data_IF_366395005755
#
_entry.id   IF_366395005755
#
_cell.length_a   1.000
_cell.length_b   1.000
_cell.length_c   1.000
_cell.angle_alpha   90.00
_cell.angle_beta   90.00
_cell.angle_gamma   90.00
#
_symmetry.space_group_name_H-M   'P 1'
#
loop_
_entity.id
_entity.type
_entity.pdbx_description
1 polymer ?
#
# COMPACT_ATOMS: atom_id res chain seq x y z
N UNK A 1 -21.46 4.43 -3.07
CA UNK A 1 -21.14 3.86 -2.12
C UNK A 1 -21.27 4.70 -1.29
N UNK A 2 -21.68 4.19 -0.24
CA UNK A 2 -21.79 4.34 1.48
C UNK A 2 -20.82 3.93 2.34
N UNK A 3 -20.70 4.65 3.85
CA UNK A 3 -19.99 3.65 4.95
C UNK A 3 -20.46 2.08 4.60
N UNK A 4 -20.08 0.59 5.08
CA UNK A 4 -21.15 -0.36 5.09
C UNK A 4 -21.77 -0.84 3.74
N UNK A 5 -21.49 -0.17 2.52
CA UNK A 5 -22.38 -1.12 1.38
C UNK A 5 -20.98 -1.91 0.99
N UNK A 6 -21.61 -2.98 0.31
CA UNK A 6 -21.02 -3.68 -0.19
C UNK A 6 -20.36 -3.42 -1.74
N UNK A 7 -18.64 -4.14 -2.16
CA UNK A 7 -18.52 -3.27 -3.11
C UNK A 7 -17.79 -4.63 -3.74
N UNK A 8 -17.61 -4.79 -5.35
CA UNK A 8 -16.67 -4.87 -5.83
C UNK A 8 -15.83 -4.63 -6.76
N UNK A 9 -14.64 -4.90 -7.56
CA UNK A 9 -14.09 -4.15 -8.42
C UNK A 9 -14.76 -4.18 -9.87
N UNK A 10 -15.20 -2.79 -10.84
CA UNK A 10 -15.59 -3.05 -11.80
C UNK A 10 -15.49 -3.71 -12.91
N UNK A 11 -15.69 -4.63 -13.32
CA UNK A 11 -15.56 -5.78 -14.72
C UNK A 11 -15.06 -4.77 -16.21
N UNK A 12 -16.06 -3.87 -16.16
CA UNK A 12 -15.97 -2.46 -17.26
C UNK A 12 -14.77 -1.78 -17.19
N UNK A 13 -14.18 -1.45 -16.30
CA UNK A 13 -13.02 -0.39 -15.86
C UNK A 13 -11.80 -1.70 -16.76
N UNK A 14 -11.55 -0.73 -17.17
CA UNK A 14 -10.44 -1.19 -18.54
C UNK A 14 -9.09 -1.36 -17.58
N UNK A 15 -8.66 -0.82 -16.71
CA UNK A 15 -7.44 -1.35 -15.64
C UNK A 15 -7.76 -2.70 -15.08
N UNK A 16 -9.20 -2.87 -14.71
CA UNK A 16 -9.63 -3.84 -14.22
C UNK A 16 -9.69 -4.98 -14.94
N UNK A 17 -9.85 -5.10 -16.39
CA UNK A 17 -10.19 -5.74 -17.13
C UNK A 17 -8.34 -6.11 -17.56
N UNK A 18 -7.75 -5.49 -17.25
CA UNK A 18 -6.15 -5.72 -17.73
C UNK A 18 -5.80 -6.87 -16.85
N UNK A 19 -6.14 -6.09 -15.48
CA UNK A 19 -5.24 -6.96 -14.12
C UNK A 19 -6.36 -8.34 -13.96
N UNK A 20 -7.17 -8.54 -14.54
CA UNK A 20 -8.02 -10.22 -14.87
C UNK A 20 -6.91 -10.90 -15.91
N UNK A 21 -6.36 -9.88 -16.76
CA UNK A 21 -5.73 -11.33 -17.90
C UNK A 21 -4.09 -11.36 -17.53
N UNK A 22 -3.99 -10.21 -16.55
CA UNK A 22 -2.24 -10.10 -15.98
C UNK A 22 -1.84 -10.75 -14.55
N UNK A 23 -2.66 -10.57 -13.97
CA UNK A 23 -2.90 -10.11 -12.13
C UNK A 23 -3.45 -11.18 -10.95
N UNK A 24 -4.54 -10.78 -11.70
CA UNK A 24 -5.79 -11.65 -10.65
C UNK A 24 -5.93 -11.15 -9.20
N UNK A 25 -5.16 -9.42 -9.24
CA UNK A 25 -5.05 -9.38 -8.04
C UNK A 25 -5.96 -7.40 -8.71
N UNK A 26 -5.88 -6.67 -7.77
CA UNK A 26 -5.85 -5.00 -7.54
C UNK A 26 -4.52 -4.20 -6.44
N UNK A 27 -3.93 -3.58 -7.10
CA UNK A 27 -2.91 -3.05 -6.17
C UNK A 27 -3.64 -1.85 -5.22
N UNK A 28 -3.47 -1.80 -3.91
CA UNK A 28 -3.58 -0.71 -3.20
C UNK A 28 -2.81 -0.72 -1.99
N UNK A 29 -3.11 -0.05 -1.07
CA UNK A 29 -2.49 0.32 0.26
C UNK A 29 -2.42 0.39 1.38
N UNK A 30 -2.13 0.26 2.41
CA UNK A 30 -2.12 0.64 3.71
C UNK A 30 -1.19 1.51 4.40
N UNK A 31 -1.38 2.05 5.51
CA UNK A 31 -0.45 2.72 6.06
C UNK A 31 0.40 1.58 6.58
N UNK A 32 1.54 1.90 7.34
CA UNK A 32 2.42 1.53 7.70
C UNK A 32 2.35 1.31 9.30
N UNK A 33 2.48 1.12 10.19
CA UNK A 33 2.15 0.82 11.53
C UNK A 33 3.76 1.31 12.25
N UNK A 34 3.91 1.45 13.46
CA UNK A 34 4.73 1.46 14.40
C UNK A 34 5.91 0.82 14.51
N UNK A 35 5.11 -0.59 13.96
CA UNK A 35 6.18 -1.94 14.17
C UNK A 35 6.69 -2.54 13.08
N UNK A 36 5.99 -1.75 11.95
CA UNK A 36 6.74 -1.57 10.29
C UNK A 36 7.63 -0.93 10.38
N UNK A 37 7.43 -0.03 10.78
CA UNK A 37 8.21 1.14 11.53
C UNK A 37 10.01 0.91 12.07
N UNK A 38 9.44 0.82 12.85
CA UNK A 38 10.40 0.07 13.71
C UNK A 38 11.33 -1.15 13.32
N UNK A 39 10.94 -1.92 12.67
CA UNK A 39 11.12 -2.55 12.24
C UNK A 39 12.16 -2.57 10.52
N UNK A 40 11.62 -1.39 9.96
CA UNK A 40 12.57 -0.93 9.15
C UNK A 40 13.96 -0.02 9.83
N UNK A 41 13.91 0.52 10.54
CA UNK A 41 14.74 1.15 11.56
C UNK A 41 15.90 0.14 12.06
N UNK A 42 15.15 -0.79 12.50
CA UNK A 42 15.92 -2.12 13.03
C UNK A 42 16.69 -3.40 12.00
N UNK A 43 16.16 -3.44 10.38
CA UNK A 43 16.93 -3.83 9.61
C UNK A 43 18.19 -2.67 8.97
N UNK A 44 17.84 -1.27 8.86
CA UNK A 44 18.31 -0.66 8.18
C UNK A 44 19.85 -0.36 9.03
N UNK A 45 19.75 -0.62 10.66
CA UNK A 45 20.81 -0.46 11.77
C UNK A 45 21.54 -1.76 11.60
N UNK A 46 20.97 -3.14 11.58
CA UNK A 46 21.83 -4.23 11.14
C UNK A 46 22.47 -4.83 9.64
N UNK A 47 22.00 -3.33 8.89
CA UNK A 47 23.08 -3.85 7.54
C UNK A 47 23.90 -2.72 7.41
N UNK A 48 23.79 -1.46 8.24
CA UNK A 48 24.94 -0.83 8.82
C UNK A 48 26.18 -1.22 9.42
N UNK A 49 25.63 -1.90 10.65
CA UNK A 49 26.71 -2.87 11.39
C UNK A 49 27.35 -3.69 10.52
N UNK A 50 26.53 -4.55 9.60
CA UNK A 50 26.96 -5.83 8.99
C UNK A 50 28.20 -4.82 8.24
N UNK A 51 27.78 -4.09 7.15
CA UNK A 51 28.85 -3.31 6.21
C UNK A 51 29.84 -3.00 7.02
N UNK A 52 29.98 -1.84 8.03
CA UNK A 52 31.16 -1.69 8.81
C UNK A 52 32.24 -2.75 9.28
N UNK A 53 31.18 -3.80 9.73
CA UNK A 53 32.15 -5.05 10.63
C UNK A 53 33.11 -5.71 9.07
N UNK A 54 33.01 -5.54 8.19
CA UNK A 54 33.69 -6.02 6.36
C UNK A 54 34.52 -4.73 6.26
N UNK A 55 34.31 -3.25 6.70
CA UNK A 55 35.07 -2.26 6.34
C UNK A 55 34.40 -1.76 5.03
N UNK A 56 33.05 -1.76 4.50
CA UNK A 56 32.77 -0.94 3.52
C UNK A 56 31.95 -0.15 4.10
N UNK A 57 31.23 0.54 2.60
CA UNK A 57 31.24 2.08 2.90
C UNK A 57 29.43 1.56 3.11
N UNK A 58 28.81 2.17 4.10
CA UNK A 58 27.57 2.61 4.22
C UNK A 58 26.42 3.73 3.69
N UNK A 59 27.21 4.22 2.90
CA UNK A 59 26.48 5.75 2.12
C UNK A 59 25.18 5.47 1.51
N UNK A 60 24.88 4.03 1.08
CA UNK A 60 24.31 3.50 -0.13
C UNK A 60 23.11 2.69 1.00
N UNK A 61 23.44 2.79 2.10
CA UNK A 61 22.06 1.50 3.05
C UNK A 61 21.54 3.13 3.96
N UNK A 62 22.08 4.40 4.29
CA UNK A 62 21.67 5.32 5.21
C UNK A 62 20.72 6.65 4.00
N UNK A 63 21.58 6.76 3.09
CA UNK A 63 21.07 8.34 2.21
C UNK A 63 20.96 7.20 0.37
N UNK A 64 20.20 8.03 -0.14
CA UNK A 64 19.55 7.98 -1.00
C UNK A 64 20.51 8.40 -2.57
N UNK A 65 20.44 8.52 -3.57
CA UNK A 65 21.50 8.64 -4.43
C UNK A 65 21.35 10.62 -4.38
N UNK A 66 20.65 11.25 -3.61
CA UNK A 66 20.91 12.60 -3.64
C UNK A 66 21.61 13.23 -2.57
N UNK A 67 22.26 11.73 -1.77
CA UNK A 67 23.08 12.10 -0.64
C UNK A 67 22.06 12.58 0.33
N UNK A 68 20.20 12.48 0.58
CA UNK A 68 19.47 12.51 1.54
C UNK A 68 19.19 11.24 2.08
N UNK A 69 19.22 11.71 3.56
CA UNK A 69 18.97 10.55 4.21
C UNK A 69 17.46 10.17 3.95
N UNK A 70 17.50 8.43 3.77
CA UNK A 70 16.62 7.98 3.93
C UNK A 70 15.63 7.86 4.71
N UNK A 71 14.05 7.71 4.48
CA UNK A 71 13.00 7.76 5.46
C UNK A 71 12.32 6.69 5.34
N UNK A 72 11.94 5.68 6.57
CA UNK A 72 11.12 4.96 6.43
C UNK A 72 9.75 4.74 5.70
N UNK A 73 9.10 3.95 5.43
CA UNK A 73 8.03 3.70 4.38
C UNK A 73 7.37 4.09 5.00
N UNK A 74 6.15 5.26 4.78
CA UNK A 74 4.95 5.69 5.12
C UNK A 74 3.56 5.05 4.70
N UNK A 75 3.65 3.62 3.97
CA UNK A 75 2.69 3.29 3.24
C UNK A 75 3.48 1.90 2.76
N UNK A 76 2.51 0.84 2.64
CA UNK A 76 2.77 -0.75 2.28
C UNK A 76 1.69 -0.67 1.16
N UNK A 77 2.36 -1.48 0.13
CA UNK A 77 1.26 -2.10 -1.36
C UNK A 77 0.81 -3.23 -0.47
N UNK A 78 -0.63 -3.66 -0.58
CA UNK A 78 -1.35 -4.49 -0.79
C UNK A 78 -1.88 -5.07 -1.71
N UNK A 79 -2.23 -6.07 -1.86
CA UNK A 79 -3.23 -7.11 -2.95
C UNK A 79 -4.29 -7.76 -2.91
N UNK A 80 -5.52 -6.81 -3.53
CA UNK A 80 -6.85 -7.06 -3.45
C UNK A 80 -7.00 -8.08 -4.28
N UNK A 81 -8.12 -9.15 -3.86
CA UNK A 81 -8.36 -9.84 -4.78
C UNK A 81 -9.81 -9.31 -6.14
N UNK A 82 -9.57 -9.53 -7.39
CA UNK A 82 -10.55 -8.82 -8.24
C UNK A 82 -11.63 -9.47 -8.21
N UNK A 83 -12.17 -10.80 -7.81
CA UNK A 83 -13.37 -11.09 -7.46
C UNK A 83 -13.92 -10.92 -5.82
N UNK A 84 -13.33 -10.39 -5.27
CA UNK A 84 -13.31 -9.86 -3.83
C UNK A 84 -14.60 -9.45 -3.92
N UNK A 85 -15.18 -9.42 -2.87
CA UNK A 85 -15.99 -8.78 -2.33
C UNK A 85 -15.70 -8.17 -0.71
N UNK A 86 -15.72 -6.98 -0.58
CA UNK A 86 -15.29 -5.63 0.23
C UNK A 86 -16.04 -4.92 1.12
N UNK A 87 -16.05 -4.36 1.97
CA UNK A 87 -16.77 -3.76 2.76
C UNK A 87 -16.38 -2.41 2.87
N UNK A 88 -17.34 -1.21 2.49
CA UNK A 88 -16.77 -0.20 2.74
C UNK A 88 -16.71 0.45 3.60
N UNK A 89 -15.38 1.10 4.28
CA UNK A 89 -15.07 1.83 5.76
C UNK A 89 -14.98 3.27 5.44
N UNK A 90 -14.92 3.82 4.59
CA UNK A 90 -14.69 5.21 4.16
C UNK A 90 -14.78 5.37 2.67
N UNK A 91 -16.01 5.71 2.24
CA UNK A 91 -16.58 6.08 1.03
C UNK A 91 -15.49 7.11 0.38
N UNK A 92 -15.03 8.19 0.97
CA UNK A 92 -14.23 9.02 0.44
C UNK A 92 -13.41 9.83 1.40
N UNK A 93 -11.82 9.24 0.70
CA UNK A 93 -10.94 10.01 1.89
C UNK A 93 -9.45 10.49 0.90
N UNK A 94 -9.05 11.59 0.83
CA UNK A 94 -7.85 11.62 0.95
C UNK A 94 -6.81 11.66 1.73
N UNK A 95 -5.99 11.21 1.93
CA UNK A 95 -5.58 10.14 2.51
C UNK A 95 -3.39 10.37 1.70
N UNK A 96 -2.47 9.67 2.65
CA UNK A 96 -1.40 9.83 2.19
C UNK A 96 -0.46 8.77 1.81
N UNK A 97 -0.38 8.92 0.64
CA UNK A 97 0.67 7.30 0.10
C UNK A 97 1.91 7.78 -0.43
N UNK A 98 3.02 7.16 0.56
CA UNK A 98 4.33 7.19 1.17
C UNK A 98 3.92 8.62 1.59
N UNK A 99 5.08 9.64 0.88
CA UNK A 99 5.15 11.17 1.44
C UNK A 99 4.14 12.15 0.81
N UNK A 100 3.44 11.82 0.33
CA UNK A 100 2.32 12.66 -1.23
C UNK A 100 0.98 12.15 -0.31
N UNK A 101 0.04 13.37 -0.39
CA UNK A 101 -1.51 13.30 -0.37
C UNK A 101 -1.90 13.04 -1.98
N UNK A 102 -2.76 12.30 -1.46
CA UNK A 102 -3.45 11.75 -2.96
C UNK A 102 -5.09 11.61 -2.33
N UNK A 103 -6.11 12.09 -3.08
CA UNK A 103 -7.37 11.84 -3.27
C UNK A 103 -8.31 11.27 -4.03
N UNK A 104 -9.33 10.77 -4.24
CA UNK A 104 -10.18 9.87 -4.85
C UNK A 104 -10.03 8.26 -4.33
N UNK A 105 -9.51 8.38 -3.13
CA UNK A 105 -9.37 7.17 -2.61
C UNK A 105 -10.27 6.78 -1.89
N UNK A 106 -10.75 5.43 -1.74
CA UNK A 106 -12.13 4.60 -0.46
C UNK A 106 -11.37 3.77 0.54
N UNK A 107 -11.48 3.67 1.89
CA UNK A 107 -10.93 2.39 2.54
C UNK A 107 -11.87 1.39 2.28
N UNK A 108 -11.08 0.11 2.13
CA UNK A 108 -11.70 -0.77 1.87
C UNK A 108 -11.71 -2.33 3.09
N UNK A 109 -12.37 -2.78 3.31
CA UNK A 109 -11.89 -4.08 4.58
C UNK A 109 -12.56 -5.58 3.24
N UNK A 110 -11.19 -6.29 2.65
CA UNK A 110 -11.47 -7.67 2.35
C UNK A 110 -12.25 -8.38 3.12
N UNK A 111 -13.34 -9.13 2.72
CA UNK A 111 -14.45 -10.37 3.61
C UNK A 111 -13.59 -11.13 3.84
N UNK A 112 -12.93 -11.63 2.80
CA UNK A 112 -12.20 -13.21 3.05
C UNK A 112 -10.84 -13.16 3.34
N UNK A 113 -9.90 -12.22 3.04
CA UNK A 113 -8.61 -12.16 3.88
C UNK A 113 -8.70 -11.03 4.81
N UNK A 114 -9.41 -10.47 5.37
CA UNK A 114 -9.35 -9.68 6.36
C UNK A 114 -8.47 -8.17 6.33
N UNK A 115 -7.92 -8.16 4.65
CA UNK A 115 -7.42 -6.88 4.94
C UNK A 115 -7.82 -5.79 4.26
N UNK A 116 -7.53 -4.60 5.40
CA UNK A 116 -8.08 -3.29 4.99
C UNK A 116 -6.84 -2.21 4.02
N UNK A 117 -7.48 -1.38 3.85
CA UNK A 117 -6.32 -0.84 3.15
C UNK A 117 -7.26 0.50 1.81
N UNK A 118 -6.96 1.29 1.33
CA UNK A 118 -7.49 2.41 0.05
C UNK A 118 -6.83 1.36 -0.95
N UNK A 119 -8.03 2.02 -1.85
CA UNK A 119 -8.18 1.62 -3.07
C UNK A 119 -8.61 2.88 -3.80
N UNK A 120 -8.53 3.34 -5.41
CA UNK A 120 -9.34 4.38 -5.78
C UNK A 120 -10.65 4.07 -6.18
N UNK A 121 -11.54 5.18 -5.73
CA UNK A 121 -12.51 4.56 -5.69
C UNK A 121 -13.60 4.23 -6.98
N UNK A 122 -13.09 4.97 -8.48
CA UNK A 122 -13.33 4.53 -9.64
C UNK A 122 -13.11 3.11 -10.33
N UNK A 123 -12.62 2.71 -9.01
CA UNK A 123 -12.50 1.34 -9.54
C UNK A 123 -13.54 0.63 -9.13
N UNK A 124 -14.12 0.62 -8.38
CA UNK A 124 -15.39 -0.03 -7.45
C UNK A 124 -16.54 0.50 -8.03
N UNK A 125 -17.64 -0.70 -7.87
CA UNK A 125 -18.68 -0.75 -8.01
C UNK A 125 -19.78 -1.57 -6.97
N UNK A 126 -20.89 -0.41 -6.88
CA UNK A 126 -22.08 -1.38 -5.58
C UNK A 126 -22.46 -2.99 -6.04
N UNK A 127 -22.40 -4.05 -4.88
CA UNK A 127 -22.86 -5.08 -5.23
C UNK A 127 -24.72 -4.61 -5.07
#
# INVERSE_FOLDING_TARGET
MRKHDLVQFNPSNPYITRCIKTSSFVEGFAHTTTEDTQAWHDEMSRQVAEAKAKGEDTFSIVCDSAGESRLSPRSKLLKFPIGGIFTVIRARVRTTRGYHSISGQTEILCTITGQQGFVKRDLLQKV
#
